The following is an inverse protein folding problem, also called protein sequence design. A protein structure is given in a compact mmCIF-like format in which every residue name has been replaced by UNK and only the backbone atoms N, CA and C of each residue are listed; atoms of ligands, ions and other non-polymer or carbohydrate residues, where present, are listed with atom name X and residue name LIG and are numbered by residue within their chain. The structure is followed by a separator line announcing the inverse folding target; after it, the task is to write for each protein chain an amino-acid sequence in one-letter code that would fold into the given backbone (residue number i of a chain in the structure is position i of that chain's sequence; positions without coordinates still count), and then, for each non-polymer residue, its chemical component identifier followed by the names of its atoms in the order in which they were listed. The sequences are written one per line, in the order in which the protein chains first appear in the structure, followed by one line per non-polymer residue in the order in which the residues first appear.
data_IF_386049166839
#
_entry.id   IF_386049166839
#
_cell.length_a   1.000
_cell.length_b   1.000
_cell.length_c   1.000
_cell.angle_alpha   90.00
_cell.angle_beta   90.00
_cell.angle_gamma   90.00
#
_symmetry.space_group_name_H-M   'P 1'
#
loop_
_entity.id
_entity.type
_entity.pdbx_description
1 polymer ?
#
# COMPACT_ATOMS: atom_id res chain seq x y z
N UNK A 1 -16.93 -23.46 14.84
CA UNK A 1 -17.37 -23.20 16.35
C UNK A 1 -16.09 -22.02 16.25
N UNK A 2 -16.74 -21.26 16.70
CA UNK A 2 -15.64 -19.80 16.79
C UNK A 2 -14.62 -19.94 18.29
N UNK A 3 -13.35 -19.71 17.89
CA UNK A 3 -12.32 -20.30 18.74
C UNK A 3 -12.60 -19.68 20.46
N UNK A 4 -12.15 -20.34 21.28
CA UNK A 4 -12.08 -19.55 22.64
C UNK A 4 -10.98 -18.39 22.47
N UNK A 5 -11.17 -17.47 23.36
CA UNK A 5 -10.11 -16.16 23.39
C UNK A 5 -8.85 -17.08 23.97
N UNK A 6 -7.50 -16.61 23.65
CA UNK A 6 -6.44 -17.22 24.55
C UNK A 6 -6.43 -15.52 25.45
N UNK A 7 -6.42 -16.21 26.88
CA UNK A 7 -5.73 -15.40 27.65
C UNK A 7 -4.23 -15.34 27.98
N UNK A 8 -3.75 -13.72 27.45
CA UNK A 8 -2.51 -13.23 27.92
C UNK A 8 -2.92 -13.08 29.13
N UNK A 9 -1.80 -12.87 30.04
CA UNK A 9 -1.36 -12.61 31.58
C UNK A 9 0.05 -11.52 31.58
N UNK A 10 -0.56 -10.12 31.89
CA UNK A 10 0.25 -9.30 31.92
C UNK A 10 0.52 -8.87 33.30
N UNK A 11 2.14 -8.87 33.49
CA UNK A 11 2.19 -8.23 34.77
C UNK A 11 3.39 -7.46 34.85
N UNK A 12 3.52 -6.07 35.64
CA UNK A 12 4.57 -5.18 35.12
C UNK A 12 4.59 -4.87 36.91
N UNK A 13 5.43 -3.90 37.09
CA UNK A 13 5.39 -2.96 38.96
C UNK A 13 3.48 -2.81 38.93
N UNK A 14 3.29 -2.09 38.25
CA UNK A 14 1.65 -1.53 38.34
C UNK A 14 0.71 -2.63 37.80
N UNK A 15 0.67 -3.05 36.98
CA UNK A 15 -0.34 -3.99 36.47
C UNK A 15 -0.33 -5.60 37.04
N UNK A 16 -1.17 -6.15 37.23
CA UNK A 16 -1.45 -7.68 37.41
C UNK A 16 -2.70 -8.07 37.05
N UNK A 17 -2.64 -8.21 35.44
CA UNK A 17 -4.13 -8.60 34.87
C UNK A 17 -3.89 -9.58 33.61
N UNK A 18 -5.39 -9.98 33.50
CA UNK A 18 -5.69 -10.91 32.33
C UNK A 18 -6.25 -10.11 30.97
N UNK A 19 -5.91 -9.94 29.91
CA UNK A 19 -6.35 -9.65 28.55
C UNK A 19 -6.57 -10.97 27.26
N UNK A 20 -8.15 -11.12 27.07
CA UNK A 20 -8.63 -11.82 25.68
C UNK A 20 -7.30 -10.99 24.47
N UNK A 21 -6.50 -12.37 24.10
CA UNK A 21 -6.41 -12.48 22.61
C UNK A 21 -7.51 -12.66 21.79
N UNK A 22 -7.56 -12.10 20.50
CA UNK A 22 -8.19 -12.28 19.46
C UNK A 22 -7.52 -13.03 18.58
N UNK A 23 -7.92 -14.38 18.09
CA UNK A 23 -7.17 -15.09 17.69
C UNK A 23 -6.92 -14.76 16.11
N UNK A 24 -5.61 -14.95 15.43
CA UNK A 24 -5.67 -14.76 14.62
C UNK A 24 -5.67 -13.35 13.70
N UNK A 25 -5.24 -12.67 15.03
CA UNK A 25 -5.87 -10.89 14.35
C UNK A 25 -4.28 -10.39 14.98
N UNK A 26 -3.61 -9.77 14.97
CA UNK A 26 -2.46 -9.23 15.83
C UNK A 26 -2.87 -8.38 16.81
N UNK A 27 -2.62 -8.28 18.09
CA UNK A 27 -2.82 -7.37 19.42
C UNK A 27 -2.08 -6.71 19.54
N UNK A 28 -1.78 -5.30 19.86
CA UNK A 28 -1.11 -4.23 20.22
C UNK A 28 -0.95 -3.89 21.61
N UNK A 29 0.00 -4.06 22.36
CA UNK A 29 0.57 -3.65 23.92
C UNK A 29 1.42 -2.38 23.73
N UNK A 30 1.27 -1.89 24.08
CA UNK A 30 1.99 0.01 24.51
C UNK A 30 2.67 -0.55 25.87
N UNK A 31 4.52 -0.98 25.21
CA UNK A 31 5.10 -1.50 27.15
C UNK A 31 5.84 -0.13 27.51
N UNK A 32 5.71 0.28 28.51
CA UNK A 32 5.99 1.37 29.22
C UNK A 32 6.92 1.37 30.19
N UNK A 33 7.10 0.01 31.04
CA UNK A 33 8.08 -0.32 32.24
C UNK A 33 8.03 -2.23 32.01
N UNK A 34 9.44 -2.68 32.34
CA UNK A 34 9.59 -4.41 32.21
C UNK A 34 8.07 -4.96 32.18
N UNK A 35 8.03 -5.94 31.41
CA UNK A 35 6.75 -6.64 31.15
C UNK A 35 6.95 -7.96 30.78
N UNK A 36 6.44 -8.58 32.13
CA UNK A 36 6.51 -10.40 32.25
C UNK A 36 4.96 -10.86 31.27
N UNK A 37 5.22 -11.36 29.95
CA UNK A 37 3.51 -11.81 29.27
C UNK A 37 3.91 -13.30 29.80
N UNK A 38 2.55 -13.87 29.72
CA UNK A 38 2.70 -15.19 29.92
C UNK A 38 1.14 -15.79 29.58
N UNK A 39 0.90 -17.21 29.23
CA UNK A 39 -0.33 -17.41 29.08
C UNK A 39 -0.50 -18.57 28.98
N UNK A 40 -1.65 -19.59 28.72
CA UNK A 40 -1.60 -20.93 28.96
C UNK A 40 -1.31 -21.82 27.88
N UNK A 41 -1.36 -20.61 26.83
CA UNK A 41 -0.85 -21.68 25.07
C UNK A 41 0.15 -20.66 24.61
N UNK A 42 0.97 -21.12 24.10
CA UNK A 42 1.86 -20.76 23.04
C UNK A 42 1.66 -19.39 22.33
N UNK A 43 1.60 -18.33 22.32
CA UNK A 43 1.34 -17.01 21.93
C UNK A 43 3.01 -16.55 20.82
N UNK A 44 2.71 -16.00 19.70
CA UNK A 44 3.38 -15.22 18.99
C UNK A 44 3.88 -14.22 19.59
N UNK A 45 5.36 -13.42 19.72
CA UNK A 45 5.95 -12.27 19.71
C UNK A 45 6.68 -11.66 18.64
N UNK A 46 5.81 -10.47 17.75
CA UNK A 46 6.23 -9.94 16.70
C UNK A 46 7.48 -9.20 17.01
N UNK A 47 8.51 -8.41 16.45
CA UNK A 47 9.83 -7.98 17.08
C UNK A 47 9.08 -6.52 17.23
N UNK A 48 9.36 -5.87 18.70
CA UNK A 48 9.17 -4.73 19.09
C UNK A 48 9.11 -3.63 18.56
N UNK A 49 7.93 -2.53 18.51
CA UNK A 49 8.18 -1.00 17.36
C UNK A 49 8.83 0.03 18.49
N UNK A 50 10.39 -0.17 18.49
CA UNK A 50 10.82 1.47 19.03
C UNK A 50 10.05 2.20 18.46
N UNK A 51 9.54 2.88 20.23
CA UNK A 51 9.12 4.27 19.94
C UNK A 51 10.44 5.38 20.41
N UNK A 52 9.79 6.57 19.77
CA UNK A 52 10.69 7.69 19.64
C UNK A 52 11.24 7.89 18.24
N UNK A 53 11.40 9.21 17.45
CA UNK A 53 11.68 9.48 16.49
C UNK A 53 13.15 9.91 16.19
N UNK A 54 14.08 9.84 15.34
CA UNK A 54 15.11 10.29 15.06
C UNK A 54 15.22 10.79 15.01
N UNK A 55 16.61 12.08 15.30
CA UNK A 55 16.69 13.27 14.93
C UNK A 55 17.57 13.53 13.29
N UNK A 56 17.88 11.89 12.80
CA UNK A 56 18.68 11.78 11.29
C UNK A 56 17.28 11.37 10.69
N UNK A 57 16.27 11.00 11.17
CA UNK A 57 14.47 10.46 10.22
C UNK A 57 14.04 11.46 10.27
N UNK A 58 13.03 11.26 9.10
CA UNK A 58 12.05 11.63 8.72
C UNK A 58 11.32 10.88 9.35
N UNK A 59 10.03 11.36 10.14
CA UNK A 59 9.17 10.22 11.25
C UNK A 59 7.97 9.60 9.84
N UNK A 60 8.23 9.40 8.70
CA UNK A 60 7.10 9.32 7.73
C UNK A 60 8.22 9.04 6.24
N UNK A 61 8.26 7.71 6.12
CA UNK A 61 8.14 7.27 4.56
C UNK A 61 6.96 7.19 3.94
N UNK A 62 6.45 7.47 3.22
CA UNK A 62 5.33 7.12 2.34
C UNK A 62 5.29 6.87 0.88
N UNK A 63 5.40 5.85 0.49
CA UNK A 63 5.63 5.48 -0.79
C UNK A 63 3.73 4.49 -1.52
N UNK A 64 3.73 5.34 -2.46
CA UNK A 64 2.25 5.23 -2.96
C UNK A 64 2.51 4.50 -4.45
N UNK A 65 1.92 3.34 -4.91
CA UNK A 65 2.08 2.91 -6.31
C UNK A 65 0.39 2.78 -6.33
N UNK A 66 0.01 3.35 -7.33
CA UNK A 66 -1.28 4.12 -8.23
C UNK A 66 -1.12 3.10 -9.48
N UNK A 67 -1.58 1.75 -9.57
CA UNK A 67 -1.41 0.66 -10.19
C UNK A 67 -1.83 1.11 -11.70
N UNK A 68 -1.23 1.12 -12.16
CA UNK A 68 -1.54 1.38 -13.95
C UNK A 68 -2.30 3.01 -14.44
N UNK A 69 -1.84 3.96 -13.39
CA UNK A 69 -1.46 5.28 -13.63
C UNK A 69 -0.92 6.41 -14.61
N UNK A 70 -1.57 6.01 -15.46
CA UNK A 70 -0.83 6.37 -16.75
C UNK A 70 -0.85 8.29 -16.90
N UNK A 71 1.04 7.92 -17.11
CA UNK A 71 1.48 9.58 -16.58
C UNK A 71 1.07 10.42 -17.90
N UNK A 72 1.29 10.03 -19.16
CA UNK A 72 1.21 10.49 -20.66
C UNK A 72 -0.84 10.54 -20.44
N UNK A 73 -1.33 9.68 -19.92
CA UNK A 73 -3.22 10.48 -19.97
C UNK A 73 -3.17 11.72 -19.02
N UNK A 74 -2.76 11.04 -17.77
CA UNK A 74 -2.99 12.21 -16.56
C UNK A 74 -2.47 13.48 -16.78
N UNK A 75 -1.42 13.57 -17.25
CA UNK A 75 -0.18 14.84 -17.31
C UNK A 75 -0.79 16.22 -17.64
N UNK A 76 -1.90 16.17 -19.01
CA UNK A 76 -2.63 17.03 -19.35
C UNK A 76 -4.13 17.87 -18.99
N UNK A 77 -4.54 16.76 -17.80
CA UNK A 77 -5.55 16.60 -17.13
C UNK A 77 -5.14 17.27 -15.68
N UNK A 78 -3.97 16.96 -15.18
CA UNK A 78 -3.65 16.67 -13.69
C UNK A 78 -4.25 17.40 -12.48
N UNK A 79 -4.70 18.45 -12.45
CA UNK A 79 -5.23 19.66 -12.01
C UNK A 79 -6.59 19.15 -12.14
N UNK A 80 -7.23 18.76 -13.08
CA UNK A 80 -8.48 18.88 -13.04
C UNK A 80 -9.27 17.33 -12.49
N UNK A 81 -8.27 16.41 -12.85
CA UNK A 81 -9.17 14.97 -12.84
C UNK A 81 -8.34 14.73 -11.00
N UNK A 82 -6.89 15.14 -10.86
CA UNK A 82 -6.39 15.14 -9.48
C UNK A 82 -6.16 15.78 -8.86
N UNK A 83 -7.10 17.19 -8.37
CA UNK A 83 -7.10 18.16 -7.85
C UNK A 83 -6.46 18.11 -6.57
N UNK A 84 -6.83 17.00 -5.54
CA UNK A 84 -5.63 16.97 -4.17
C UNK A 84 -4.58 16.96 -4.30
N UNK A 85 -3.98 16.12 -5.34
CA UNK A 85 -2.82 15.43 -5.58
C UNK A 85 -2.03 16.99 -6.28
N UNK A 86 -2.73 17.30 -7.03
CA UNK A 86 -2.27 18.40 -7.50
C UNK A 86 -1.67 19.21 -6.90
N UNK A 87 -2.56 19.91 -5.97
CA UNK A 87 -2.12 20.72 -4.83
C UNK A 87 -1.30 20.69 -3.98
N UNK A 88 -0.91 19.23 -3.45
CA UNK A 88 -0.41 18.68 -2.60
C UNK A 88 1.19 18.24 -3.03
N UNK A 89 1.00 18.13 -4.67
CA UNK A 89 2.63 17.74 -4.72
C UNK A 89 3.25 18.95 -4.93
N UNK A 90 2.03 20.69 -5.05
CA UNK A 90 2.50 21.67 -5.78
C UNK A 90 3.84 22.33 -5.18
N UNK A 91 4.20 22.09 -3.98
CA UNK A 91 5.60 22.09 -3.46
C UNK A 91 6.61 21.21 -3.62
N UNK A 92 6.04 19.87 -4.36
CA UNK A 92 7.31 19.14 -4.53
C UNK A 92 7.71 18.91 -5.82
N UNK A 93 7.96 17.66 -6.62
CA UNK A 93 8.63 17.92 -7.79
C UNK A 93 8.05 16.72 -8.57
N UNK A 94 7.72 17.05 -9.73
CA UNK A 94 6.74 16.04 -10.46
C UNK A 94 8.43 15.52 -11.64
N UNK A 95 8.05 14.21 -12.00
CA UNK A 95 8.92 13.68 -13.26
C UNK A 95 8.38 13.42 -14.36
N UNK A 96 8.12 14.16 -15.30
CA UNK A 96 7.70 13.93 -16.11
C UNK A 96 8.26 12.62 -17.22
N UNK A 97 9.46 12.60 -16.90
CA UNK A 97 9.81 11.65 -18.05
C UNK A 97 10.23 10.17 -16.94
N UNK A 98 9.74 9.59 -16.27
CA UNK A 98 9.49 8.73 -15.22
C UNK A 98 9.35 7.31 -16.10
N UNK A 99 9.95 6.22 -16.12
CA UNK A 99 9.38 5.07 -16.92
C UNK A 99 9.87 3.87 -15.63
N UNK A 100 8.70 2.81 -15.79
CA UNK A 100 8.83 2.15 -14.93
C UNK A 100 9.99 0.70 -15.85
N UNK A 101 10.93 0.18 -14.84
CA UNK A 101 12.00 -0.80 -15.41
C UNK A 101 11.02 -2.70 -15.92
N UNK A 102 9.00 -2.57 -15.66
CA UNK A 102 8.48 -3.73 -16.46
C UNK A 102 7.37 -3.36 -16.14
N UNK A 103 6.54 -3.03 -17.34
CA UNK A 103 5.50 -3.13 -17.57
C UNK A 103 4.27 -3.58 -16.72
N UNK A 104 4.42 -5.00 -15.91
CA UNK A 104 4.46 -5.95 -15.39
C UNK A 104 4.01 -5.69 -13.81
N UNK A 105 2.80 -5.72 -13.32
CA UNK A 105 3.16 -5.34 -11.56
C UNK A 105 3.86 -6.36 -11.33
N UNK A 106 4.15 -7.93 -10.77
CA UNK A 106 4.75 -8.64 -10.12
C UNK A 106 6.22 -8.34 -10.15
N UNK A 107 6.91 -8.06 -11.56
CA UNK A 107 8.46 -7.90 -11.76
C UNK A 107 8.68 -6.66 -11.53
N UNK A 108 7.65 -5.76 -11.71
CA UNK A 108 8.07 -4.26 -11.48
C UNK A 108 8.26 -4.06 -9.90
N UNK A 109 7.37 -4.68 -8.89
CA UNK A 109 7.17 -4.30 -7.30
C UNK A 109 8.98 -5.03 -7.11
N UNK A 110 9.36 -5.68 -7.63
CA UNK A 110 10.70 -6.79 -7.07
C UNK A 110 11.69 -5.39 -7.80
N UNK A 111 11.52 -4.99 -9.06
CA UNK A 111 12.42 -3.97 -9.59
C UNK A 111 12.45 -2.43 -8.07
N UNK A 112 11.13 -2.06 -7.75
CA UNK A 112 11.20 -1.26 -7.00
C UNK A 112 11.53 -1.40 -5.33
N UNK A 113 11.84 -2.76 -4.79
CA UNK A 113 12.25 -3.10 -3.79
C UNK A 113 13.46 -2.76 -4.04
N UNK A 114 14.28 -3.48 -5.13
CA UNK A 114 15.75 -3.55 -5.76
C UNK A 114 16.89 -2.52 -6.22
N UNK A 115 15.53 -1.64 -6.69
CA UNK A 115 16.63 -0.60 -7.56
C UNK A 115 17.28 -1.67 -8.49
N UNK A 116 17.03 -2.55 -9.29
CA UNK A 116 17.80 -3.66 -10.34
C UNK A 116 16.99 -3.68 -11.58
N UNK A 117 17.32 -3.81 -12.58
CA UNK A 117 16.43 -4.50 -13.52
C UNK A 117 16.51 -5.83 -13.47
N UNK A 118 15.15 -6.34 -14.13
CA UNK A 118 14.78 -7.84 -14.14
C UNK A 118 15.78 -8.52 -14.34
N UNK A 119 16.77 -8.30 -15.54
CA UNK A 119 17.52 -9.25 -15.93
C UNK A 119 18.57 -9.20 -14.87
N UNK A 120 18.90 -8.24 -14.02
CA UNK A 120 20.22 -8.73 -12.60
C UNK A 120 18.96 -9.37 -11.45
N UNK A 121 17.92 -8.82 -11.36
CA UNK A 121 17.45 -9.55 -9.82
C UNK A 121 16.53 -11.02 -10.48
N UNK A 122 16.46 -11.09 -11.54
CA UNK A 122 15.81 -12.63 -12.12
C UNK A 122 14.58 -12.57 -11.78
N UNK A 123 13.58 -11.78 -11.13
CA UNK A 123 12.45 -11.98 -11.31
C UNK A 123 11.17 -10.79 -12.21
N UNK A 124 11.26 -11.91 -12.75
CA UNK A 124 10.36 -11.52 -14.44
C UNK A 124 8.94 -12.58 -14.90
N UNK A 125 8.52 -13.27 -13.86
CA UNK A 125 7.57 -14.04 -13.91
C UNK A 125 7.06 -14.73 -12.96
N UNK A 126 5.84 -14.47 -12.28
CA UNK A 126 4.60 -14.56 -11.46
C UNK A 126 4.50 -16.41 -11.31
N UNK A 127 4.73 -16.90 -12.71
CA UNK A 127 4.44 -18.55 -12.01
C UNK A 127 5.76 -19.31 -12.14
N UNK A 128 6.71 -18.21 -11.77
CA UNK A 128 8.03 -19.17 -11.87
C UNK A 128 8.42 -19.15 -10.70
N UNK A 129 8.71 -20.17 -9.51
CA UNK A 129 9.48 -19.77 -8.29
C UNK A 129 11.06 -19.41 -8.06
N UNK A 130 11.14 -18.32 -8.56
CA UNK A 130 12.42 -17.44 -8.13
C UNK A 130 12.40 -16.33 -7.47
N UNK A 131 13.16 -16.95 -6.06
CA UNK A 131 13.58 -16.63 -5.31
C UNK A 131 14.70 -15.29 -5.10
N UNK A 132 14.65 -13.73 -4.82
CA UNK A 132 15.53 -12.61 -4.92
C UNK A 132 16.99 -13.21 -4.10
N UNK A 133 18.10 -13.50 -5.27
CA UNK A 133 19.58 -13.43 -4.25
C UNK A 133 19.20 -12.73 -2.54
N UNK A 134 19.54 -13.64 -1.61
CA UNK A 134 19.89 -12.99 -0.43
C UNK A 134 21.03 -12.37 -0.40
N UNK A 135 21.94 -11.74 -1.20
CA UNK A 135 23.06 -10.80 -1.30
C UNK A 135 22.17 -9.25 -1.94
N UNK A 136 21.14 -9.24 -2.35
CA UNK A 136 20.31 -7.97 -2.80
C UNK A 136 19.16 -8.11 -1.41
N UNK A 137 19.67 -7.05 -1.49
CA UNK A 137 18.93 -6.24 0.21
C UNK A 137 17.86 -5.35 -0.59
N UNK A 138 16.56 -5.68 0.19
CA UNK A 138 15.63 -5.16 -0.50
C UNK A 138 15.06 -3.70 0.13
N UNK A 139 14.62 -2.11 -0.32
CA UNK A 139 14.48 -1.32 0.28
C UNK A 139 13.92 -1.34 1.67
N UNK A 140 12.97 -1.91 1.76
CA UNK A 140 12.29 -2.09 2.86
C UNK A 140 12.99 -2.69 3.82
N UNK A 141 14.19 -3.71 3.97
CA UNK A 141 15.16 -4.35 4.46
C UNK A 141 16.09 -2.95 5.16
N UNK A 142 16.43 -2.39 3.79
CA UNK A 142 17.34 -1.25 4.22
C UNK A 142 16.40 -0.31 5.33
N UNK A 143 15.25 -0.11 5.19
CA UNK A 143 14.82 1.25 6.30
C UNK A 143 14.31 0.47 7.03
N UNK A 144 14.14 -0.65 7.72
CA UNK A 144 14.06 -1.51 8.86
C UNK A 144 15.52 -1.40 9.39
N UNK A 145 16.45 -1.82 8.62
CA UNK A 145 18.10 -1.46 9.47
C UNK A 145 18.13 -0.12 9.94
N UNK A 146 17.86 0.67 8.99
CA UNK A 146 17.66 2.36 9.37
C UNK A 146 16.90 2.40 10.79
N UNK A 147 16.15 1.70 11.48
CA UNK A 147 15.25 1.53 12.33
C UNK A 147 13.79 2.46 12.31
N UNK A 148 13.36 1.77 11.06
CA UNK A 148 12.09 2.19 10.48
C UNK A 148 11.00 1.02 11.08
N UNK A 149 10.14 1.61 11.15
CA UNK A 149 8.67 0.22 11.38
C UNK A 149 8.34 0.50 10.38
N UNK A 150 8.07 -1.11 9.01
CA UNK A 150 8.03 -1.22 7.95
C UNK A 150 6.89 -1.66 7.85
N UNK A 151 5.90 -1.39 6.99
CA UNK A 151 4.82 -1.85 6.62
C UNK A 151 4.21 -1.61 5.41
N UNK A 152 3.66 -2.62 5.04
CA UNK A 152 2.81 -2.41 3.46
C UNK A 152 1.42 -2.92 4.13
N UNK A 153 0.47 -1.49 3.73
CA UNK A 153 -0.49 -1.71 4.32
C UNK A 153 -1.63 -2.02 3.49
N UNK A 154 -1.07 -1.68 2.17
CA UNK A 154 -1.79 -2.57 0.63
C UNK A 154 -0.95 -3.43 0.00
N UNK A 155 -1.05 -4.59 -0.27
CA UNK A 155 -0.12 -5.28 -0.92
C UNK A 155 -0.93 -6.05 -1.97
N UNK A 156 -0.52 -6.13 -3.32
CA UNK A 156 -0.92 -6.98 -4.18
C UNK A 156 0.31 -8.23 -4.00
N UNK A 157 -0.72 -9.07 -3.54
CA UNK A 157 -0.28 -10.58 -3.35
C UNK A 157 -0.63 -11.91 -4.80
N UNK A 158 -0.55 -10.66 -5.75
CA UNK A 158 -0.54 -11.77 -6.91
C UNK A 158 1.02 -12.40 -7.03
N UNK A 159 0.76 -13.80 -7.95
CA UNK A 159 2.36 -14.52 -8.34
C UNK A 159 3.04 -15.65 -6.54
N UNK A 160 4.04 -15.95 -7.43
CA UNK A 160 4.60 -16.62 -6.18
C UNK A 160 5.45 -15.73 -5.44
N UNK A 161 5.34 -16.27 -3.64
CA UNK A 161 6.67 -15.42 -3.23
C UNK A 161 7.90 -15.41 -3.48
N UNK A 162 8.65 -13.93 -3.59
CA UNK A 162 9.75 -14.50 -4.24
C UNK A 162 11.18 -13.44 -3.17
N UNK A 163 11.02 -12.94 -2.47
CA UNK A 163 11.65 -12.39 -1.11
C UNK A 163 11.46 -10.79 -0.99
N UNK A 164 10.83 -10.42 -2.23
CA UNK A 164 11.54 -9.04 -2.82
C UNK A 164 10.92 -7.99 -1.04
N UNK A 165 9.73 -8.65 -0.41
CA UNK A 165 9.11 -7.63 0.46
C UNK A 165 9.39 -8.38 1.79
N UNK A 166 10.57 -8.78 1.97
CA UNK A 166 11.08 -9.78 3.41
C UNK A 166 11.31 -8.72 4.28
N UNK A 167 11.63 -7.15 3.89
CA UNK A 167 12.14 -6.15 5.00
C UNK A 167 10.79 -5.61 5.80
N UNK A 168 9.83 -6.23 5.36
CA UNK A 168 8.07 -5.04 5.90
C UNK A 168 7.99 -6.27 6.90
N UNK A 169 8.04 -5.48 8.79
CA UNK A 169 7.52 -6.10 9.70
C UNK A 169 6.12 -6.72 9.46
N UNK A 170 5.36 -5.62 8.63
CA UNK A 170 3.68 -5.52 8.40
C UNK A 170 3.17 -5.51 6.90
N UNK A 171 2.64 -6.93 6.88
CA UNK A 171 2.35 -7.17 5.47
C UNK A 171 0.48 -7.58 5.43
N UNK A 172 -0.10 -6.38 5.05
CA UNK A 172 -1.47 -6.49 4.59
C UNK A 172 -1.80 -6.81 3.11
N UNK A 173 -2.18 -8.34 2.66
CA UNK A 173 -2.42 -8.48 1.48
C UNK A 173 -3.65 -9.04 1.27
N UNK A 174 -4.09 -7.88 0.12
CA UNK A 174 -5.69 -8.06 -0.32
C UNK A 174 -5.70 -8.09 -1.78
N UNK A 175 -5.57 -9.39 -2.45
CA UNK A 175 -5.33 -8.95 -3.38
C UNK A 175 -6.73 -8.65 -4.46
N UNK A 176 -6.83 -7.51 -5.50
CA UNK A 176 -7.97 -7.36 -5.89
C UNK A 176 -9.11 -6.16 -5.04
N UNK A 177 -8.24 -6.50 -3.78
CA UNK A 177 -8.99 -5.78 -2.92
C UNK A 177 -8.12 -4.65 -2.76
N UNK A 178 -7.41 -3.40 -3.55
CA UNK A 178 -6.73 -2.82 -3.36
C UNK A 178 -7.61 -1.41 -3.15
N UNK A 179 -8.50 -0.49 -2.67
CA UNK A 179 -9.12 0.69 -2.94
C UNK A 179 -8.59 1.71 -2.12
N UNK A 180 -8.17 2.43 -2.67
CA UNK A 180 -7.39 3.38 -2.15
C UNK A 180 -8.02 4.52 -0.95
N UNK A 181 -9.46 4.68 -0.74
CA UNK A 181 -10.23 4.44 0.50
C UNK A 181 -9.70 3.97 1.52
N UNK A 182 -9.43 2.85 1.41
CA UNK A 182 -9.14 1.79 2.63
C UNK A 182 -8.00 2.18 3.07
N UNK A 183 -6.84 2.05 2.01
CA UNK A 183 -5.55 2.54 2.04
C UNK A 183 -5.51 4.12 2.96
N UNK A 184 -6.16 4.87 2.44
CA UNK A 184 -6.42 6.02 3.37
C UNK A 184 -6.62 5.84 5.09
N UNK A 185 -7.88 5.33 5.07
CA UNK A 185 -8.28 5.25 6.22
C UNK A 185 -7.78 4.20 6.98
N UNK A 186 -7.10 2.92 6.47
CA UNK A 186 -5.95 2.03 6.94
C UNK A 186 -4.87 2.64 7.51
N UNK A 187 -3.93 3.54 6.89
CA UNK A 187 -3.05 4.19 7.11
C UNK A 187 -3.02 5.74 8.01
N UNK A 188 -3.88 6.07 8.18
CA UNK A 188 -4.63 6.91 9.27
C UNK A 188 -4.53 6.32 10.93
N UNK A 189 -5.49 5.32 10.36
CA UNK A 189 -5.51 4.51 12.10
C UNK A 189 -4.26 4.18 12.78
N UNK A 190 -3.27 3.24 11.38
CA UNK A 190 -1.79 2.63 11.20
C UNK A 190 -1.27 4.00 12.29
N UNK A 191 -1.15 4.96 11.82
CA UNK A 191 -0.14 6.07 12.29
C UNK A 191 -1.08 6.62 13.26
N UNK A 192 -2.29 6.85 13.77
CA UNK A 192 -2.66 7.13 14.86
C UNK A 192 -2.38 6.44 16.25
N UNK A 193 -2.36 5.31 16.01
CA UNK A 193 -1.99 4.09 16.76
C UNK A 193 -0.44 3.85 17.20
N UNK A 194 0.32 4.65 16.65
CA UNK A 194 2.18 4.25 16.29
C UNK A 194 2.48 5.42 16.28
N UNK A 195 2.06 6.71 16.25
CA UNK A 195 2.47 8.30 15.45
C UNK A 195 3.87 8.27 16.31
N UNK A 196 4.52 8.18 17.17
CA UNK A 196 5.53 8.33 18.04
C UNK A 196 6.80 7.62 17.38
N UNK A 197 6.77 6.45 16.38
CA UNK A 197 7.89 5.82 15.88
C UNK A 197 7.78 6.41 14.49
N UNK A 198 9.02 6.28 13.88
CA UNK A 198 9.58 6.41 12.31
C UNK A 198 9.05 5.23 11.47
N UNK A 199 8.00 5.49 10.39
CA UNK A 199 7.44 4.66 9.70
C UNK A 199 7.93 4.82 8.47
N UNK A 200 8.03 3.72 7.72
CA UNK A 200 8.15 3.53 6.10
C UNK A 200 7.05 2.53 5.51
N UNK A 201 6.24 3.10 5.37
CA UNK A 201 4.77 2.67 4.93
C UNK A 201 4.69 2.69 3.19
N UNK A 202 4.49 1.41 2.88
CA UNK A 202 3.86 0.82 0.85
C UNK A 202 2.34 1.01 1.27
N UNK A 203 1.85 1.50 0.43
CA UNK A 203 0.15 1.29 -0.39
C UNK A 203 0.46 1.12 -1.97
N UNK A 204 -0.37 0.12 -2.17
CA UNK A 204 -0.62 -0.16 -3.55
C UNK A 204 -2.22 0.03 -3.90
N UNK A 205 -2.34 0.90 -4.85
CA UNK A 205 -3.88 1.11 -4.81
C UNK A 205 -4.05 0.64 -6.22
N UNK A 206 -5.29 0.34 -6.89
CA UNK A 206 -5.86 -0.77 -8.14
C UNK A 206 -6.80 0.18 -8.66
N UNK A 207 -7.21 1.63 -7.63
CA UNK A 207 -8.72 2.95 -8.53
C UNK A 207 -8.23 2.64 -10.34
N UNK A 208 -7.41 3.04 -10.02
CA UNK A 208 -6.59 3.19 -11.86
C UNK A 208 -6.78 2.05 -12.53
N UNK A 209 -6.56 1.06 -12.24
CA UNK A 209 -6.16 -0.52 -12.81
C UNK A 209 -7.27 -0.80 -13.42
N UNK A 210 -7.01 -0.92 -14.68
CA UNK A 210 -8.10 -1.49 -16.12
C UNK A 210 -8.58 -2.83 -15.65
N UNK A 211 -9.93 -3.15 -15.79
CA UNK A 211 -10.28 -4.02 -15.62
C UNK A 211 -11.35 -4.95 -16.45
N UNK A 212 -11.05 -6.10 -16.68
CA UNK A 212 -12.10 -6.72 -17.54
C UNK A 212 -13.49 -7.24 -17.61
N UNK A 213 -14.56 -6.38 -18.28
CA UNK A 213 -15.96 -6.47 -18.08
C UNK A 213 -16.33 -7.32 -18.85
N UNK A 214 -17.24 -8.32 -18.65
CA UNK A 214 -18.05 -7.75 -16.79
C UNK A 214 -17.25 -9.20 -15.87
N UNK A 215 -16.23 -9.77 -16.07
CA UNK A 215 -15.68 -10.32 -14.94
C UNK A 215 -15.24 -8.91 -14.07
N UNK A 216 -14.90 -7.99 -13.83
CA UNK A 216 -14.96 -6.97 -12.80
C UNK A 216 -16.50 -6.06 -13.28
N UNK A 217 -17.01 -5.50 -12.20
CA UNK A 217 -17.94 -4.57 -12.24
C UNK A 217 -17.25 -3.20 -12.36
N UNK A 218 -17.85 -2.55 -13.35
CA UNK A 218 -17.40 -1.17 -13.32
C UNK A 218 -18.50 -0.24 -12.28
N UNK A 219 -17.93 0.83 -11.80
CA UNK A 219 -18.71 1.88 -10.59
C UNK A 219 -20.10 2.28 -10.96
N UNK A 220 -20.73 1.83 -9.98
CA UNK A 220 -22.10 2.57 -10.28
C UNK A 220 -22.17 3.99 -10.73
N UNK A 221 -21.10 4.93 -10.40
CA UNK A 221 -21.45 6.38 -10.51
C UNK A 221 -20.86 6.72 -12.13
N UNK A 222 -20.02 5.81 -12.81
CA UNK A 222 -19.59 5.63 -13.93
C UNK A 222 -21.20 4.97 -14.66
N UNK A 223 -21.80 3.76 -14.15
CA UNK A 223 -22.85 3.13 -15.09
C UNK A 223 -24.00 4.18 -15.27
N UNK A 224 -24.37 4.75 -14.10
CA UNK A 224 -25.08 5.93 -14.19
C UNK A 224 -25.56 7.32 -14.50
N UNK A 225 -23.98 7.36 -15.06
CA UNK A 225 -23.79 8.54 -15.83
C UNK A 225 -23.67 8.46 -17.37
N UNK A 226 -23.35 7.60 -18.11
CA UNK A 226 -22.97 7.14 -19.63
C UNK A 226 -24.16 7.04 -19.90
N UNK A 227 -24.42 8.03 -21.38
CA UNK A 227 -25.41 7.43 -22.60
C UNK A 227 -25.59 6.21 -22.51
N UNK A 228 -26.49 5.77 -23.28
CA UNK A 228 -27.03 4.04 -23.33
C UNK A 228 -25.72 3.55 -24.21
N UNK A 229 -25.63 4.40 -25.51
CA UNK A 229 -24.84 3.76 -26.12
C UNK A 229 -23.32 3.66 -26.06
N UNK A 230 -22.85 4.31 -25.12
CA UNK A 230 -21.70 4.68 -24.54
C UNK A 230 -21.69 3.38 -23.40
N UNK A 231 -22.51 3.27 -22.28
CA UNK A 231 -22.74 1.96 -22.00
C UNK A 231 -22.68 0.78 -22.31
N UNK A 232 -23.42 0.54 -23.37
CA UNK A 232 -23.14 -0.47 -24.13
C UNK A 232 -22.15 -0.66 -24.71
N UNK A 233 -21.24 0.59 -24.72
CA UNK A 233 -19.70 -0.19 -26.07
C UNK A 233 -18.71 -0.92 -24.76
N UNK A 234 -18.78 -1.50 -23.90
CA UNK A 234 -18.07 -2.42 -23.04
C UNK A 234 -17.81 -3.72 -23.87
N UNK A 235 -16.62 -3.88 -24.06
CA UNK A 235 -16.27 -4.98 -25.25
C UNK A 235 -16.19 -6.42 -24.05
N UNK A 236 -17.01 -7.22 -24.49
CA UNK A 236 -17.15 -8.47 -23.34
C UNK A 236 -15.57 -8.97 -23.13
N UNK A 237 -14.69 -8.91 -22.50
CA UNK A 237 -13.48 -9.67 -22.66
C UNK A 237 -12.60 -10.24 -21.57
N UNK A 238 -11.99 -11.45 -21.55
CA UNK A 238 -11.26 -12.15 -20.57
C UNK A 238 -9.82 -12.22 -20.89
N UNK A 239 -9.79 -11.44 -21.38
CA UNK A 239 -8.24 -10.79 -21.63
C UNK A 239 -7.78 -10.29 -20.30
N UNK A 240 -6.67 -10.63 -19.71
CA UNK A 240 -5.68 -9.50 -19.14
C UNK A 240 -5.95 -7.91 -19.57
N UNK A 241 -5.28 -7.29 -18.16
CA UNK A 241 -5.63 -5.89 -18.13
C UNK A 241 -5.18 -5.45 -19.56
N UNK A 242 -2.86 -5.42 -19.19
CA UNK A 242 -2.67 -4.58 -20.64
C UNK A 242 -2.88 -5.31 -22.22
N UNK A 243 -3.67 -5.97 -21.86
CA UNK A 243 -4.37 -6.56 -23.61
C UNK A 243 -5.81 -5.89 -23.79
N UNK A 244 -6.62 -4.86 -22.64
CA UNK A 244 -7.90 -4.75 -23.00
C UNK A 244 -8.06 -3.51 -24.10
N UNK A 245 -8.66 -3.86 -25.06
CA UNK A 245 -8.90 -2.67 -26.03
C UNK A 245 -9.58 -1.53 -25.43
N UNK A 246 -8.92 -0.14 -25.58
CA UNK A 246 -9.92 1.25 -25.38
C UNK A 246 -11.70 1.05 -25.71
N UNK A 247 -12.60 0.79 -24.39
CA UNK A 247 -14.10 1.33 -25.23
C UNK A 247 -14.42 2.91 -24.38
N UNK A 248 -15.41 3.16 -25.07
CA UNK A 248 -15.93 4.56 -24.00
C UNK A 248 -16.57 4.36 -22.71
N UNK A 249 -16.65 3.44 -22.88
CA UNK A 249 -16.91 2.53 -21.35
C UNK A 249 -16.07 2.62 -20.21
N UNK A 250 -14.79 1.77 -20.90
CA UNK A 250 -13.50 1.97 -20.28
C UNK A 250 -12.99 2.77 -19.85
N UNK A 251 -12.59 3.74 -20.71
CA UNK A 251 -12.45 5.36 -20.80
C UNK A 251 -12.87 5.96 -19.16
N UNK A 252 -14.18 6.01 -19.69
CA UNK A 252 -15.35 6.66 -18.85
C UNK A 252 -14.52 6.14 -17.05
N UNK A 253 -14.60 4.72 -16.80
CA UNK A 253 -14.15 3.75 -15.85
C UNK A 253 -12.74 4.28 -15.37
N UNK A 254 -12.08 4.42 -16.27
CA UNK A 254 -10.81 4.96 -15.81
C UNK A 254 -10.17 5.98 -15.47
N UNK A 255 -11.07 7.40 -15.72
CA UNK A 255 -11.31 8.73 -15.20
C UNK A 255 -12.17 8.94 -14.17
N UNK A 256 -13.27 7.99 -14.07
CA UNK A 256 -13.75 7.98 -12.48
C UNK A 256 -12.82 7.37 -11.43
N UNK A 257 -12.13 6.35 -11.73
CA UNK A 257 -10.83 5.57 -10.77
C UNK A 257 -9.82 6.72 -10.79
N UNK A 258 -9.31 7.44 -11.50
CA UNK A 258 -8.17 8.37 -11.10
C UNK A 258 -9.06 9.75 -10.16
N UNK A 259 -10.12 10.14 -9.92
CA UNK A 259 -10.94 10.97 -9.76
C UNK A 259 -11.42 10.33 -8.11
N UNK A 260 -11.60 8.94 -8.13
CA UNK A 260 -12.09 8.11 -6.85
C UNK A 260 -10.03 7.79 -6.26
N UNK A 261 -9.36 7.83 -6.68
CA UNK A 261 -8.52 8.02 -5.97
C UNK A 261 -7.63 8.89 -5.75
N UNK A 262 -7.97 10.53 -6.35
CA UNK A 262 -7.49 11.39 -5.60
C UNK A 262 -8.05 11.67 -4.60
N UNK A 263 -9.72 11.80 -4.85
CA UNK A 263 -10.52 12.09 -3.43
C UNK A 263 -10.08 11.28 -2.11
N UNK A 264 -9.43 10.18 -2.34
CA UNK A 264 -9.30 9.11 -1.10
C UNK A 264 -8.01 9.62 -0.54
N UNK A 265 -6.73 10.17 -1.47
CA UNK A 265 -5.54 10.53 -1.09
C UNK A 265 -5.73 11.78 -0.87
N UNK A 266 -6.71 12.83 -0.93
CA UNK A 266 -6.82 14.06 -0.50
C UNK A 266 -7.01 13.97 0.78
N UNK A 267 -8.25 13.16 1.49
CA UNK A 267 -7.89 12.57 2.75
C UNK A 267 -6.82 12.00 3.36
N UNK A 268 -6.40 11.45 3.14
CA UNK A 268 -4.55 11.29 3.55
C UNK A 268 -3.84 12.20 3.62
N UNK A 269 -3.74 12.97 2.34
CA UNK A 269 -2.82 14.60 2.40
C UNK A 269 -3.43 14.80 3.72
N UNK A 270 -4.42 15.56 3.78
CA UNK A 270 -5.12 16.52 4.84
C UNK A 270 -4.79 16.33 6.24
N UNK A 271 -4.85 14.44 6.31
CA UNK A 271 -4.48 14.15 7.51
C UNK A 271 -2.95 14.42 7.98
N UNK A 272 -1.84 14.38 6.85
CA UNK A 272 -0.60 14.56 7.04
C UNK A 272 -0.55 15.75 7.06
N UNK A 273 -0.56 16.76 6.71
CA UNK A 273 -0.54 18.37 6.27
C UNK A 273 -1.29 19.14 7.47
N UNK A 274 -2.41 18.18 8.44
CA UNK A 274 -2.40 18.51 9.94
C UNK A 274 -1.87 17.85 10.90
N UNK A 275 -0.98 16.96 10.56
CA UNK A 275 -0.11 15.72 12.09
C UNK A 275 1.30 15.83 11.79
N UNK A 276 1.89 16.31 10.52
CA UNK A 276 3.01 16.72 10.53
C UNK A 276 3.68 18.06 10.12
N UNK A 277 4.95 18.40 10.40
CA UNK A 277 5.34 19.69 9.58
C UNK A 277 6.00 18.56 8.03
N UNK A 278 6.09 19.76 6.83
CA UNK A 278 6.80 19.90 5.97
C UNK A 278 7.86 18.89 5.69
N UNK A 279 9.13 19.15 7.05
CA UNK A 279 10.29 18.37 6.58
C UNK A 279 10.38 16.80 7.60
N UNK A 280 8.80 16.23 8.39
CA UNK A 280 8.49 15.33 8.70
C UNK A 280 8.39 14.35 7.99
N UNK A 281 7.45 14.00 6.59
CA UNK A 281 7.91 13.47 6.02
C UNK A 281 7.69 13.42 4.38
N UNK A 282 8.09 12.00 3.68
CA UNK A 282 8.33 12.13 2.21
C UNK A 282 7.50 10.97 1.76
N UNK A 283 6.57 11.85 1.08
CA UNK A 283 5.78 10.82 0.17
C UNK A 283 5.87 11.01 -1.29
N UNK A 284 5.46 9.88 -1.61
CA UNK A 284 6.21 9.34 -3.27
C UNK A 284 4.79 8.89 -3.93
N UNK A 285 4.43 9.57 -4.79
CA UNK A 285 3.84 8.70 -5.83
C UNK A 285 3.98 8.32 -7.19
N UNK A 286 3.77 7.26 -7.39
CA UNK A 286 3.91 6.63 -8.96
C UNK A 286 3.04 5.54 -9.11
N UNK A 287 3.59 5.16 -10.63
CA UNK A 287 2.76 3.82 -11.06
C UNK A 287 3.67 3.05 -11.97
#
# INVERSE_FOLDING_TARGET
GVSAFQNLHIKTSSVDQDTPLAPTTPNFFRLCEDTHLSSDHDFLVGAPIAIGHSPTRRPLVLNILADALSWEVVRTHFAEWMPNTARFFAQGTIFDQHFSASEYTYPSLSTIETGMYPHHNQIFNDTLAVLLNPAYIPLSERMRTCGYATANLMGEGSGIYNGATCGFDRLVIAPYHLFAYEAAERTIRYLEGLRDADHFIYLHTLDAHPWPYPRFQITASTQARLPLEERLSGARSNSPSPYLQSTKLSMAAYIQGIRDLDRALGTLFSYLEQHYTPDEYLVSLYS
#
